data_IF_811962315602
#
_entry.id   IF_811962315602
#
_cell.length_a   1.000
_cell.length_b   1.000
_cell.length_c   1.000
_cell.angle_alpha   90.00
_cell.angle_beta   90.00
_cell.angle_gamma   90.00
#
_symmetry.space_group_name_H-M   'P 1'
#
loop_
_entity.id
_entity.type
_entity.pdbx_description
1 polymer ?
#
# COMPACT_ATOMS: atom_id res chain seq x y z
N UNK A 1 30.89 5.46 -14.40
CA UNK A 1 30.30 4.20 -13.39
C UNK A 1 28.96 4.46 -12.64
N UNK A 2 28.35 3.63 -13.44
CA UNK A 2 26.42 3.84 -13.33
C UNK A 2 25.91 2.72 -12.16
N UNK A 3 25.26 3.95 -11.67
CA UNK A 3 23.98 2.84 -10.57
C UNK A 3 22.80 3.61 -10.91
N UNK A 4 22.00 3.10 -11.65
CA UNK A 4 20.64 2.45 -12.06
C UNK A 4 20.00 3.36 -10.91
N UNK A 5 18.97 4.95 -11.67
CA UNK A 5 17.54 5.11 -11.48
C UNK A 5 16.87 3.90 -11.21
N UNK A 6 16.15 3.15 -10.50
CA UNK A 6 15.69 2.16 -10.24
C UNK A 6 14.64 3.33 -9.79
N UNK A 7 13.98 4.42 -10.81
CA UNK A 7 12.58 4.69 -10.39
C UNK A 7 11.37 3.44 -9.82
N UNK A 8 11.73 3.21 -8.69
CA UNK A 8 10.46 2.30 -8.27
C UNK A 8 8.92 3.19 -9.03
N UNK A 9 8.01 1.87 -10.19
CA UNK A 9 6.93 2.88 -10.01
C UNK A 9 6.07 3.59 -9.11
N UNK A 10 6.19 2.78 -8.12
CA UNK A 10 5.87 3.26 -6.87
C UNK A 10 6.54 4.68 -6.25
N UNK A 11 5.67 5.74 -5.93
CA UNK A 11 6.04 6.55 -5.36
C UNK A 11 6.04 6.90 -3.61
N UNK A 12 6.98 7.05 -3.06
CA UNK A 12 7.14 6.86 -1.71
C UNK A 12 5.65 7.08 -0.73
N UNK A 13 5.08 8.22 -1.38
CA UNK A 13 3.41 8.71 -0.65
C UNK A 13 2.56 7.20 -0.73
N UNK A 14 2.46 7.37 -2.03
CA UNK A 14 1.63 5.87 -2.33
C UNK A 14 1.85 4.56 -1.78
N UNK A 15 3.04 4.26 -1.56
CA UNK A 15 4.30 2.90 -1.16
C UNK A 15 3.22 3.27 0.86
N UNK A 16 3.56 4.23 1.36
CA UNK A 16 2.84 4.50 2.55
C UNK A 16 1.83 4.14 2.70
N UNK A 17 0.86 4.88 2.17
CA UNK A 17 -1.03 4.95 2.06
C UNK A 17 -1.00 3.73 1.61
N UNK A 18 -0.60 2.48 0.76
CA UNK A 18 -0.73 0.81 0.65
C UNK A 18 -0.61 0.35 2.35
N UNK A 19 0.75 0.73 2.53
CA UNK A 19 1.13 0.15 4.16
C UNK A 19 0.52 -0.07 5.07
N UNK A 20 -0.26 1.57 5.15
CA UNK A 20 -1.56 2.05 6.14
C UNK A 20 -2.52 0.95 5.99
N UNK A 21 -3.01 1.17 4.46
CA UNK A 21 -4.15 0.30 4.64
C UNK A 21 -3.96 -1.34 4.38
N UNK A 22 -2.87 -1.65 4.16
CA UNK A 22 -2.41 -3.49 4.16
C UNK A 22 -2.37 -3.60 5.53
N UNK A 23 -2.05 -2.49 6.97
CA UNK A 23 -2.09 -3.00 7.72
C UNK A 23 -3.40 -2.43 9.24
N UNK A 24 -4.16 -2.22 8.15
CA UNK A 24 -5.13 -1.75 9.36
C UNK A 24 -6.19 -2.68 10.29
N UNK A 25 -5.73 -3.99 9.54
CA UNK A 25 -6.86 -4.80 10.55
C UNK A 25 -5.74 -5.11 11.23
N UNK A 26 -3.86 -5.21 11.40
CA UNK A 26 -3.31 -5.97 12.51
C UNK A 26 -3.05 -5.39 13.36
N UNK A 27 -2.82 -5.68 14.84
CA UNK A 27 -3.46 -5.49 15.82
C UNK A 27 -1.86 -5.03 16.44
N UNK A 28 -0.95 -4.41 15.78
CA UNK A 28 0.49 -4.31 15.43
C UNK A 28 0.69 -2.78 16.22
N UNK A 29 0.56 -2.08 17.35
CA UNK A 29 1.00 -0.79 17.46
C UNK A 29 2.40 -0.42 17.05
N UNK A 30 3.52 -1.30 17.41
CA UNK A 30 4.46 -0.58 16.86
C UNK A 30 4.36 -0.38 15.40
N UNK A 31 4.08 -1.20 14.85
CA UNK A 31 4.17 -1.06 13.00
C UNK A 31 3.43 -0.02 13.08
N UNK A 32 2.14 0.42 13.70
CA UNK A 32 1.27 1.21 12.76
C UNK A 32 1.61 2.42 13.39
N UNK A 33 2.47 2.42 14.82
CA UNK A 33 3.14 3.77 14.93
C UNK A 33 4.16 4.37 13.84
N UNK A 34 5.10 3.07 13.55
CA UNK A 34 6.16 3.27 12.91
C UNK A 34 5.73 3.69 11.47
N UNK A 35 4.22 3.07 11.00
CA UNK A 35 3.58 3.75 9.68
C UNK A 35 3.35 5.24 9.50
N UNK A 36 2.77 5.35 10.77
CA UNK A 36 2.56 6.84 10.94
C UNK A 36 3.69 7.47 10.95
N UNK A 37 4.67 7.59 12.03
CA UNK A 37 5.52 8.08 11.79
C UNK A 37 6.27 8.46 9.99
N UNK A 38 6.43 7.15 9.19
CA UNK A 38 7.14 7.46 8.05
C UNK A 38 5.83 7.93 7.35
N UNK A 39 4.51 8.19 7.33
CA UNK A 39 3.81 8.99 6.52
C UNK A 39 3.76 10.57 6.60
N UNK A 40 3.97 10.86 7.63
CA UNK A 40 4.21 12.00 8.26
C UNK A 40 5.06 12.58 7.86
N UNK A 41 6.64 11.55 7.67
CA UNK A 41 7.91 12.33 7.24
C UNK A 41 7.96 12.50 5.81
N UNK A 42 6.63 11.52 5.07
CA UNK A 42 6.74 12.41 3.54
C UNK A 42 5.71 12.85 3.55
N UNK A 43 5.05 14.32 4.20
CA UNK A 43 3.89 15.16 4.45
C UNK A 43 2.41 14.50 4.04
N UNK A 44 2.27 12.93 4.62
CA UNK A 44 1.05 13.02 4.75
C UNK A 44 -0.11 13.53 5.83
N UNK A 45 -0.90 14.46 5.55
CA UNK A 45 -1.67 14.76 6.61
C UNK A 45 -2.55 13.32 7.35
N UNK A 46 -3.09 14.22 8.82
CA UNK A 46 -3.69 13.16 9.16
C UNK A 46 -5.30 12.19 8.84
N UNK A 47 -5.63 13.52 7.85
CA UNK A 47 -6.83 12.82 7.09
C UNK A 47 -6.32 11.73 5.89
N UNK A 48 -5.31 11.75 5.69
CA UNK A 48 -4.69 11.01 4.13
C UNK A 48 -4.40 9.89 4.97
N UNK A 49 -3.63 9.76 6.29
CA UNK A 49 -3.63 8.52 6.76
C UNK A 49 -4.85 7.60 6.87
N UNK A 50 -5.89 8.39 7.77
CA UNK A 50 -6.86 7.46 8.02
C UNK A 50 -7.75 7.30 7.49
N UNK A 51 -7.74 8.20 6.20
CA UNK A 51 -8.22 7.46 4.57
C UNK A 51 -7.77 6.40 4.03
N UNK A 52 -6.14 6.50 3.92
CA UNK A 52 -5.79 4.81 3.71
C UNK A 52 -5.53 4.13 4.89
N UNK A 53 -6.12 3.83 6.08
CA UNK A 53 -6.78 2.66 7.11
C UNK A 53 -7.62 2.38 6.65
N UNK A 54 -8.65 3.66 6.27
CA UNK A 54 -9.90 2.96 5.76
C UNK A 54 -10.00 2.20 4.29
N UNK A 55 -8.77 2.00 3.56
CA UNK A 55 -9.03 1.73 2.27
C UNK A 55 -9.17 2.67 1.21
N UNK A 56 -9.19 4.35 1.89
CA UNK A 56 -9.62 5.50 0.59
C UNK A 56 -8.63 6.46 0.45
N UNK A 57 -8.71 7.16 -0.49
CA UNK A 57 -7.62 8.15 -0.72
C UNK A 57 -7.90 9.32 -0.99
N UNK A 58 -7.71 10.48 -1.16
CA UNK A 58 -8.90 11.79 -2.08
C UNK A 58 -8.24 12.26 -3.41
N UNK A 59 -7.05 11.46 -3.73
CA UNK A 59 -6.41 10.61 -4.73
C UNK A 59 -7.09 9.69 -5.61
N UNK A 60 -7.61 9.71 -7.32
CA UNK A 60 -8.32 8.67 -7.59
C UNK A 60 -7.91 7.43 -8.30
N UNK A 61 -6.61 7.60 -8.51
CA UNK A 61 -5.45 7.02 -9.15
C UNK A 61 -4.66 6.02 -7.60
N UNK A 62 -4.54 6.59 -6.80
CA UNK A 62 -3.76 6.09 -5.04
C UNK A 62 -4.92 5.42 -4.94
N UNK A 63 -6.58 5.78 -4.87
CA UNK A 63 -7.38 4.98 -4.49
C UNK A 63 -7.70 3.93 -4.98
N UNK A 64 -7.15 3.72 -6.39
CA UNK A 64 -7.15 2.37 -7.36
C UNK A 64 -6.10 1.20 -6.59
N UNK A 65 -4.89 1.97 -6.88
CA UNK A 65 -4.04 1.42 -6.36
C UNK A 65 -4.29 0.86 -4.57
N UNK A 66 -4.63 1.45 -4.18
CA UNK A 66 -4.91 0.76 -2.99
C UNK A 66 -6.16 -0.01 -2.66
N UNK A 67 -7.60 0.11 -3.28
CA UNK A 67 -8.14 -0.77 -3.93
C UNK A 67 -7.82 -2.19 -4.14
N UNK A 68 -6.78 -2.58 -5.39
CA UNK A 68 -5.69 -3.24 -5.86
C UNK A 68 -5.09 -3.89 -4.90
N UNK A 69 -4.11 -3.24 -4.08
CA UNK A 69 -3.43 -3.72 -2.78
C UNK A 69 -4.51 -4.46 -2.17
N UNK A 70 -5.57 -4.16 -1.30
CA UNK A 70 -6.33 -4.53 -0.63
C UNK A 70 -6.78 -6.39 -0.95
N UNK A 71 -7.31 -5.94 -2.43
CA UNK A 71 -8.07 -7.40 -3.01
C UNK A 71 -6.65 -8.50 -3.33
N UNK A 72 -5.68 -8.22 -3.14
CA UNK A 72 -4.68 -9.37 -2.58
C UNK A 72 -4.55 -9.94 -1.56
N UNK A 73 -5.36 -9.35 -0.34
CA UNK A 73 -5.18 -9.96 0.92
C UNK A 73 -6.85 -10.98 0.79
N UNK A 74 -7.54 -10.92 -0.35
CA UNK A 74 -9.18 -11.51 -0.44
C UNK A 74 -8.77 -12.89 -1.05
N UNK A 75 -8.81 -12.31 -2.42
CA UNK A 75 -9.52 -13.64 -3.51
C UNK A 75 -9.31 -13.50 -4.24
N UNK A 76 -8.80 -14.87 -5.50
CA UNK A 76 -8.55 -14.44 -6.82
C UNK A 76 -9.33 -13.85 -7.97
N UNK A 77 -10.48 -13.93 -7.02
CA UNK A 77 -11.01 -13.16 -8.27
C UNK A 77 -11.75 -11.63 -7.97
N UNK A 78 -11.36 -11.38 -6.90
CA UNK A 78 -11.12 -9.91 -6.39
C UNK A 78 -9.87 -9.37 -6.92
N UNK A 79 -8.69 -9.80 -6.98
CA UNK A 79 -7.45 -9.38 -7.56
C UNK A 79 -8.15 -8.90 -8.94
N UNK A 80 -8.45 -10.13 -9.93
CA UNK A 80 -8.78 -9.76 -11.22
C UNK A 80 -9.42 -8.87 -11.77
N UNK A 81 -10.56 -8.93 -10.61
CA UNK A 81 -11.52 -7.72 -10.91
C UNK A 81 -11.08 -6.21 -10.99
N UNK A 82 -10.36 -5.96 -9.16
CA UNK A 82 -9.50 -4.92 -8.99
C UNK A 82 -8.10 -4.66 -9.91
N UNK A 83 -7.46 -5.39 -10.34
CA UNK A 83 -6.81 -5.88 -11.64
C UNK A 83 -7.44 -4.73 -13.14
N UNK A 84 -7.99 -5.56 -13.29
CA UNK A 84 -9.16 -5.26 -14.52
C UNK A 84 -9.48 -3.68 -14.68
N UNK A 85 -9.66 -3.30 -13.15
CA UNK A 85 -10.35 -1.91 -13.05
C UNK A 85 -8.96 -0.98 -13.14
N UNK A 86 -8.13 -1.04 -12.48
CA UNK A 86 -6.63 -0.48 -12.46
C UNK A 86 -6.44 -0.40 -13.89
N UNK A 87 -6.07 -1.08 -15.16
CA UNK A 87 -6.12 -1.20 -16.34
C UNK A 87 -6.68 0.02 -16.90
N UNK A 88 -8.31 -0.42 -16.76
CA UNK A 88 -9.68 0.30 -17.08
C UNK A 88 -8.85 2.23 -17.12
N UNK A 89 -8.78 2.42 -15.95
CA UNK A 89 -8.23 3.73 -15.16
C UNK A 89 -7.22 4.09 -15.77
N UNK A 90 -6.10 3.31 -16.68
CA UNK A 90 -4.84 3.63 -17.33
C UNK A 90 -3.55 3.45 -16.82
N UNK A 91 -3.95 2.49 -15.52
CA UNK A 91 -2.45 2.08 -14.34
C UNK A 91 -1.56 1.62 -15.42
N UNK A 92 -0.23 1.79 -15.45
CA UNK A 92 0.52 1.17 -16.20
C UNK A 92 0.44 -0.19 -15.99
N UNK A 93 1.33 -1.19 -16.84
CA UNK A 93 1.63 -2.66 -16.25
C UNK A 93 2.42 -2.60 -14.98
N UNK A 94 3.17 -1.17 -14.92
CA UNK A 94 4.57 -1.89 -14.14
C UNK A 94 4.48 -1.23 -13.24
N UNK A 95 3.60 -0.23 -12.85
CA UNK A 95 2.56 0.17 -11.45
C UNK A 95 2.01 -1.23 -11.02
N UNK A 96 1.22 -1.71 -11.74
CA UNK A 96 0.30 -2.68 -11.32
C UNK A 96 1.22 -3.72 -10.86
N UNK A 97 2.13 -4.31 -11.58
CA UNK A 97 3.82 -5.13 -11.19
C UNK A 97 3.90 -4.94 -9.84
N UNK A 98 4.16 -3.54 -9.57
CA UNK A 98 4.93 -2.92 -8.60
C UNK A 98 4.20 -2.75 -7.31
N UNK A 99 3.22 -2.82 -7.28
CA UNK A 99 1.90 -2.58 -6.07
C UNK A 99 2.01 -4.33 -5.95
N UNK A 100 1.73 -5.17 -6.74
CA UNK A 100 1.71 -6.78 -6.53
C UNK A 100 2.32 -7.00 -5.90
N UNK A 101 3.90 -6.79 -5.72
CA UNK A 101 4.95 -7.39 -5.40
C UNK A 101 5.18 -6.39 -4.11
N UNK A 102 4.82 -4.91 -4.02
CA UNK A 102 4.77 -4.71 -2.60
C UNK A 102 4.20 -4.83 -1.45
N UNK A 103 2.66 -5.46 -1.93
CA UNK A 103 1.63 -6.05 -1.00
C UNK A 103 2.05 -7.50 -0.73
N UNK A 104 3.17 -7.84 -1.46
CA UNK A 104 3.72 -9.66 -1.29
C UNK A 104 4.61 -8.91 -0.49
N UNK A 105 5.43 -8.17 -0.33
CA UNK A 105 7.03 -8.47 0.21
C UNK A 105 6.34 -7.86 1.69
N UNK A 106 5.30 -7.02 1.57
CA UNK A 106 4.73 -6.24 3.07
C UNK A 106 4.00 -7.23 4.07
N UNK A 107 3.38 -8.62 3.18
CA UNK A 107 2.52 -9.52 4.00
C UNK A 107 3.34 -10.11 5.11
N UNK A 108 4.56 -10.57 5.11
CA UNK A 108 5.33 -11.13 6.45
C UNK A 108 5.33 -10.21 8.02
N UNK A 109 5.12 -8.82 7.28
CA UNK A 109 5.37 -7.75 8.55
C UNK A 109 4.22 -7.92 9.46
N UNK A 110 2.69 -8.43 8.82
CA UNK A 110 1.30 -8.37 9.31
C UNK A 110 1.13 -9.52 10.37
N UNK A 111 2.13 -10.62 10.35
CA UNK A 111 2.07 -11.92 10.94
C UNK A 111 3.68 -11.88 12.48
N UNK A 112 4.15 -10.58 12.35
CA UNK A 112 5.31 -10.50 13.70
C UNK A 112 4.08 -10.70 14.81
N UNK A 113 4.08 -11.97 15.45
CA UNK A 113 3.27 -11.49 16.81
C UNK A 113 3.94 -10.54 17.94
N UNK A 114 3.56 -9.41 18.25
CA UNK A 114 4.29 -8.81 19.61
C UNK A 114 4.97 -9.59 20.39
N UNK A 115 6.22 -10.25 20.70
CA UNK A 115 7.24 -10.65 21.63
C UNK A 115 6.54 -9.87 23.09
N UNK A 116 5.56 -10.10 23.59
CA UNK A 116 5.49 -9.65 25.42
C UNK A 116 6.61 -10.14 25.59
N UNK A 117 7.74 -8.90 26.00
CA UNK A 117 8.45 -8.78 27.25
C UNK A 117 7.98 -8.02 28.47
#
# INVERSE_FOLDING_TARGET
MSTQYQQSALSPRLAAQLALGLSARCKCPHLQGSLTAEARALGLTTGEIEASRQGRSFDVRDATALSLALALQKSAADIKLHRAKAEQFGMSADLIAAIEQFSHDFAPRLEIPEVIA
#
